data_IF_790209388741
#
_entry.id   IF_790209388741
#
_cell.length_a   1.000
_cell.length_b   1.000
_cell.length_c   1.000
_cell.angle_alpha   90.00
_cell.angle_beta   90.00
_cell.angle_gamma   90.00
#
_symmetry.space_group_name_H-M   'P 1'
#
loop_
_entity.id
_entity.type
_entity.pdbx_description
1 polymer ?
#
# COMPACT_ATOMS: atom_id res chain seq x y z
N UNK A 1 30.76 -22.19 -4.87
CA UNK A 1 29.46 -22.44 -5.85
C UNK A 1 29.11 -20.79 -5.79
N UNK A 2 28.87 -20.25 -6.72
CA UNK A 2 28.85 -18.96 -6.85
C UNK A 2 27.23 -19.22 -7.38
N UNK A 3 26.48 -18.46 -6.51
CA UNK A 3 25.07 -18.00 -6.67
C UNK A 3 25.09 -16.78 -7.28
N UNK A 4 24.88 -17.13 -8.75
CA UNK A 4 24.51 -15.71 -9.78
C UNK A 4 23.41 -14.78 -9.68
N UNK A 5 23.95 -13.86 -8.86
CA UNK A 5 22.31 -12.70 -8.71
C UNK A 5 21.76 -12.38 -10.01
N UNK A 6 20.88 -13.50 -10.10
CA UNK A 6 19.66 -12.77 -11.36
C UNK A 6 19.14 -11.55 -11.35
N UNK A 7 20.16 -10.28 -12.28
CA UNK A 7 19.86 -9.20 -12.77
C UNK A 7 18.30 -8.97 -13.33
N UNK A 8 17.33 -8.62 -12.65
CA UNK A 8 16.04 -8.45 -12.86
C UNK A 8 16.29 -7.00 -13.80
N UNK A 9 17.21 -6.64 -14.78
CA UNK A 9 17.17 -5.55 -15.02
C UNK A 9 16.24 -5.84 -16.44
N UNK A 10 15.04 -4.98 -15.99
CA UNK A 10 14.04 -4.56 -17.39
C UNK A 10 12.95 -5.46 -17.39
N UNK A 11 12.09 -5.46 -16.31
CA UNK A 11 10.55 -5.64 -17.00
C UNK A 11 10.32 -4.17 -17.31
N UNK A 12 10.23 -4.50 -18.80
CA UNK A 12 9.64 -4.15 -19.58
C UNK A 12 7.84 -3.53 -19.41
N UNK A 13 7.15 -2.55 -19.65
CA UNK A 13 5.41 -2.41 -19.07
C UNK A 13 4.89 -3.25 -19.63
N UNK A 14 5.08 -4.34 -20.68
CA UNK A 14 4.31 -5.35 -21.47
C UNK A 14 4.70 -6.75 -20.21
N UNK A 15 6.02 -7.06 -20.24
CA UNK A 15 5.98 -8.07 -19.24
C UNK A 15 5.27 -7.61 -17.99
N UNK A 16 5.18 -6.69 -17.27
CA UNK A 16 4.29 -6.49 -15.69
C UNK A 16 2.48 -6.17 -16.47
N UNK A 17 2.46 -5.91 -17.35
CA UNK A 17 0.86 -6.53 -18.46
C UNK A 17 0.95 -7.57 -17.88
N UNK A 18 1.74 -8.48 -18.64
CA UNK A 18 1.54 -10.34 -18.38
C UNK A 18 1.67 -10.88 -16.96
N UNK A 19 2.48 -10.19 -16.34
CA UNK A 19 2.50 -10.46 -14.85
C UNK A 19 1.29 -10.35 -14.55
N UNK A 20 0.63 -9.29 -14.25
CA UNK A 20 -0.37 -8.69 -13.85
C UNK A 20 -1.93 -9.76 -14.60
N UNK A 21 -2.13 -9.77 -15.87
CA UNK A 21 -2.93 -10.28 -16.01
C UNK A 21 -2.68 -11.96 -15.74
N UNK A 22 -1.96 -12.60 -15.36
CA UNK A 22 -1.32 -13.45 -14.85
C UNK A 22 -1.93 -13.89 -13.85
N UNK A 23 -1.68 -12.90 -12.59
CA UNK A 23 -2.05 -13.12 -11.17
C UNK A 23 -3.41 -12.78 -10.79
N UNK A 24 -3.53 -11.95 -11.89
CA UNK A 24 -5.69 -11.49 -12.09
C UNK A 24 -6.45 -12.69 -12.01
N UNK A 25 -5.67 -13.55 -13.03
CA UNK A 25 -6.37 -14.93 -13.76
C UNK A 25 -6.13 -16.13 -12.75
N UNK A 26 -5.56 -15.96 -11.89
CA UNK A 26 -5.14 -17.08 -10.96
C UNK A 26 -5.82 -16.66 -9.64
N UNK A 27 -5.76 -15.87 -9.32
CA UNK A 27 -6.60 -14.76 -8.43
C UNK A 27 -8.34 -15.36 -8.66
N UNK A 28 -8.73 -15.17 -9.72
CA UNK A 28 -10.07 -15.06 -10.19
C UNK A 28 -10.29 -17.07 -10.51
N UNK A 29 -9.81 -17.54 -10.49
CA UNK A 29 -9.57 -19.21 -10.91
C UNK A 29 -9.47 -19.95 -9.13
N UNK A 30 -8.90 -19.26 -8.48
CA UNK A 30 -9.22 -19.10 -6.73
C UNK A 30 -10.04 -19.04 -5.90
N UNK A 31 -11.22 -17.65 -6.12
CA UNK A 31 -11.98 -17.58 -6.12
C UNK A 31 -12.90 -18.35 -6.52
N UNK A 32 -13.26 -19.16 -7.78
CA UNK A 32 -14.07 -20.12 -8.16
C UNK A 32 -14.07 -21.47 -7.80
N UNK A 33 -13.08 -21.62 -6.86
CA UNK A 33 -12.79 -23.49 -6.10
C UNK A 33 -13.18 -22.66 -4.42
N UNK A 34 -12.96 -21.70 -3.76
CA UNK A 34 -13.11 -21.24 -2.46
C UNK A 34 -14.52 -21.36 -2.92
N UNK A 35 -15.39 -20.69 -3.31
CA UNK A 35 -16.99 -20.47 -3.35
C UNK A 35 -17.99 -21.58 -3.03
N UNK A 36 -16.82 -23.01 -3.34
CA UNK A 36 -17.88 -24.14 -3.44
C UNK A 36 -17.85 -25.18 -1.80
N UNK A 37 -16.91 -24.24 -1.20
CA UNK A 37 -16.50 -25.22 0.02
C UNK A 37 -16.46 -24.38 1.69
N UNK A 38 -17.31 -23.20 1.24
CA UNK A 38 -17.11 -22.43 3.01
C UNK A 38 -18.69 -21.95 3.33
N UNK A 39 -19.43 -22.49 4.08
CA UNK A 39 -20.39 -22.35 5.22
C UNK A 39 -19.70 -22.34 6.54
N UNK A 40 -19.95 -20.96 6.28
CA UNK A 40 -19.63 -20.51 8.13
C UNK A 40 -18.48 -20.54 8.75
N UNK A 41 -17.32 -20.55 8.34
CA UNK A 41 -16.40 -20.21 9.36
C UNK A 41 -15.46 -18.91 9.38
N UNK A 42 -15.74 -18.18 10.61
CA UNK A 42 -15.08 -16.59 10.96
C UNK A 42 -13.89 -17.17 11.24
N UNK A 43 -13.08 -17.14 10.09
CA UNK A 43 -11.63 -16.96 10.68
C UNK A 43 -11.26 -15.69 10.96
N UNK A 44 -10.33 -15.75 12.30
CA UNK A 44 -10.27 -14.61 12.74
C UNK A 44 -8.98 -14.33 12.10
N UNK A 45 -9.01 -12.63 11.25
CA UNK A 45 -7.87 -12.32 10.29
C UNK A 45 -6.37 -12.06 11.47
N UNK A 46 -5.72 -12.50 11.11
CA UNK A 46 -4.36 -12.59 11.98
C UNK A 46 -3.29 -11.94 11.15
N UNK A 47 -3.45 -10.81 10.35
CA UNK A 47 -2.16 -10.54 9.39
C UNK A 47 -0.81 -9.98 9.73
N UNK A 48 0.01 -10.54 9.42
CA UNK A 48 0.98 -10.11 9.36
C UNK A 48 1.56 -8.79 9.02
N UNK A 49 1.78 -7.89 9.62
CA UNK A 49 2.37 -6.30 9.06
C UNK A 49 4.23 -6.26 9.41
N UNK A 50 4.84 -6.22 7.75
CA UNK A 50 6.39 -6.28 7.94
C UNK A 50 6.67 -4.65 6.59
N UNK A 51 8.10 -5.04 6.89
CA UNK A 51 8.68 -4.37 5.97
C UNK A 51 8.80 -4.84 4.43
N UNK A 52 9.01 -4.37 3.37
CA UNK A 52 9.60 -5.51 2.01
C UNK A 52 10.23 -4.28 1.33
N UNK A 53 10.77 -5.03 0.35
CA UNK A 53 12.19 -4.01 -0.28
C UNK A 53 11.60 -4.04 -1.52
N UNK A 54 12.10 -2.68 -2.28
CA UNK A 54 12.25 -2.36 -3.75
C UNK A 54 12.57 -3.22 -4.54
N UNK A 55 11.36 -3.35 -5.44
CA UNK A 55 11.62 -4.25 -6.67
C UNK A 55 11.57 -6.03 -6.35
N UNK A 56 11.23 -6.38 -4.94
CA UNK A 56 10.91 -7.76 -4.54
C UNK A 56 9.77 -7.85 -4.99
N UNK A 57 9.19 -9.23 -5.02
CA UNK A 57 8.26 -10.38 -5.34
C UNK A 57 7.44 -9.29 -4.34
N UNK A 58 7.21 -9.03 -3.01
CA UNK A 58 6.07 -8.18 -2.49
C UNK A 58 5.69 -7.01 -2.89
N UNK A 59 7.23 -5.94 -3.54
CA UNK A 59 6.81 -5.04 -4.02
C UNK A 59 6.22 -5.18 -4.91
N UNK A 60 6.11 -6.22 -6.09
CA UNK A 60 5.05 -6.53 -7.13
C UNK A 60 3.94 -6.51 -6.95
N UNK A 61 3.54 -7.26 -5.80
CA UNK A 61 2.14 -7.67 -5.25
C UNK A 61 1.44 -6.20 -4.84
N UNK A 62 2.40 -5.17 -4.05
CA UNK A 62 1.86 -3.70 -3.53
C UNK A 62 1.58 -2.77 -5.01
N UNK A 63 2.68 -2.79 -5.78
CA UNK A 63 2.11 -2.24 -6.96
C UNK A 63 1.08 -2.64 -7.87
N UNK A 64 0.62 -3.98 -7.85
CA UNK A 64 -0.72 -4.55 -8.78
C UNK A 64 -1.99 -3.66 -7.47
N UNK A 65 -2.00 -4.19 -5.92
CA UNK A 65 -2.65 -3.54 -5.41
C UNK A 65 -2.96 -1.61 -5.46
N UNK A 66 -1.64 -1.27 -5.62
CA UNK A 66 -1.88 0.15 -5.27
C UNK A 66 -2.72 0.67 -7.12
N UNK A 67 -2.33 -0.05 -7.89
CA UNK A 67 -2.54 -0.27 -9.23
C UNK A 67 -4.31 0.02 -9.00
N UNK A 68 -4.81 -1.33 -9.03
CA UNK A 68 -6.11 -1.65 -8.55
C UNK A 68 -6.87 -0.47 -7.93
N UNK A 69 -6.48 -0.07 -6.77
CA UNK A 69 -7.27 0.84 -5.70
C UNK A 69 -7.25 2.41 -5.59
N UNK A 70 -5.65 2.75 -6.47
CA UNK A 70 -5.82 4.06 -6.36
C UNK A 70 -5.31 4.81 -7.89
N UNK A 71 -4.93 4.01 -9.05
CA UNK A 71 -4.85 4.34 -10.47
C UNK A 71 -6.21 4.17 -11.29
N UNK A 72 -6.65 3.15 -11.50
CA UNK A 72 -7.57 2.41 -11.98
C UNK A 72 -9.25 2.79 -12.07
N UNK A 73 -9.25 3.40 -10.76
CA UNK A 73 -10.53 4.48 -10.46
C UNK A 73 -10.65 5.37 -10.91
N UNK A 74 -9.54 6.26 -11.65
CA UNK A 74 -9.21 7.23 -11.91
C UNK A 74 -8.83 7.52 -13.37
N UNK A 75 -8.70 6.17 -14.00
CA UNK A 75 -7.99 6.31 -15.44
C UNK A 75 -6.53 6.48 -15.38
N UNK A 76 -5.65 6.38 -14.21
CA UNK A 76 -4.37 7.10 -14.58
C UNK A 76 -3.58 5.57 -14.39
N UNK A 77 -2.39 5.89 -14.78
CA UNK A 77 -0.77 5.29 -14.97
C UNK A 77 0.33 5.07 -14.04
N UNK A 78 0.95 4.52 -13.81
CA UNK A 78 2.48 5.00 -13.65
C UNK A 78 3.53 4.81 -14.44
N UNK A 79 4.27 6.01 -14.24
CA UNK A 79 5.71 6.69 -15.20
C UNK A 79 6.39 5.52 -14.85
N UNK A 80 7.40 5.47 -15.73
CA UNK A 80 8.72 5.09 -15.35
C UNK A 80 9.24 5.93 -14.14
N UNK A 81 9.09 6.71 -14.17
CA UNK A 81 9.71 8.06 -12.66
C UNK A 81 8.76 8.12 -11.49
N UNK A 82 7.77 7.37 -11.81
CA UNK A 82 7.28 7.26 -10.15
C UNK A 82 7.62 5.70 -9.51
N UNK A 83 7.74 5.16 -10.55
CA UNK A 83 8.51 4.11 -10.00
C UNK A 83 9.58 4.04 -9.35
N UNK A 84 10.77 4.46 -9.98
CA UNK A 84 12.18 4.99 -9.59
C UNK A 84 11.97 5.47 -8.38
N UNK A 85 11.27 6.84 -7.92
CA UNK A 85 11.08 7.02 -6.93
C UNK A 85 10.66 6.42 -5.32
N UNK A 86 10.27 5.20 -5.86
CA UNK A 86 10.10 4.19 -4.60
C UNK A 86 11.23 3.55 -3.76
N UNK A 87 12.35 3.93 -5.17
CA UNK A 87 13.58 3.32 -4.56
C UNK A 87 14.00 3.37 -2.92
N UNK A 88 13.70 4.71 -2.84
CA UNK A 88 14.38 5.16 -1.23
C UNK A 88 13.57 5.05 -0.14
N UNK A 89 12.18 4.50 -0.44
CA UNK A 89 11.15 4.69 0.57
C UNK A 89 11.27 2.91 1.01
N UNK A 90 10.78 3.03 2.63
CA UNK A 90 9.98 2.02 3.06
C UNK A 90 9.13 1.75 2.63
N UNK A 91 8.75 0.46 2.23
CA UNK A 91 7.77 -0.18 2.06
C UNK A 91 7.07 -1.15 3.41
N UNK A 92 5.62 -1.38 3.30
CA UNK A 92 5.00 -1.75 4.46
C UNK A 92 3.84 -2.45 3.75
N UNK A 93 3.28 -3.67 4.34
CA UNK A 93 2.45 -4.57 4.20
C UNK A 93 2.06 -5.01 4.66
N UNK A 94 0.59 -5.84 4.60
CA UNK A 94 -0.19 -6.51 5.89
C UNK A 94 -0.11 -7.66 4.83
N UNK A 95 0.23 -9.21 5.61
CA UNK A 95 -0.29 -10.15 4.57
C UNK A 95 -0.26 -11.64 5.72
N UNK A 96 -1.25 -12.07 5.01
CA UNK A 96 -1.89 -13.75 5.37
C UNK A 96 -1.80 -14.39 4.20
N UNK A 97 -1.37 -15.41 4.93
CA UNK A 97 -1.05 -16.59 4.06
C UNK A 97 -0.26 -15.92 2.62
N UNK A 98 0.85 -15.71 2.25
CA UNK A 98 1.61 -14.68 1.79
C UNK A 98 0.33 -14.00 0.68
N UNK A 99 -0.63 -13.51 1.21
CA UNK A 99 -1.02 -12.91 0.22
C UNK A 99 -1.23 -11.47 0.70
N UNK A 100 -0.69 -10.93 0.21
CA UNK A 100 -0.89 -8.97 0.28
C UNK A 100 -2.45 -8.56 0.26
N UNK A 101 -2.59 -7.99 1.86
CA UNK A 101 -4.37 -7.61 2.06
C UNK A 101 -4.18 -6.16 1.86
N UNK A 102 -3.10 -5.08 2.25
CA UNK A 102 -2.93 -4.01 1.85
C UNK A 102 -1.70 -3.47 1.85
N UNK A 103 -1.04 -2.00 1.56
CA UNK A 103 -0.06 -1.77 1.64
C UNK A 103 0.14 -0.07 1.58
N UNK A 104 0.97 0.52 2.56
CA UNK A 104 1.60 1.96 2.13
C UNK A 104 2.81 1.76 1.97
N UNK A 105 3.40 3.41 1.78
CA UNK A 105 5.12 3.54 1.33
C UNK A 105 4.75 4.88 2.21
N UNK A 106 6.05 4.68 3.16
CA UNK A 106 6.48 5.96 3.59
C UNK A 106 7.99 6.65 3.00
N UNK A 107 8.01 8.03 3.20
CA UNK A 107 8.94 8.88 2.29
C UNK A 107 9.41 9.81 3.54
N UNK A 108 11.33 9.54 3.50
CA UNK A 108 11.48 10.73 4.74
C UNK A 108 11.12 11.57 3.58
N UNK A 109 10.78 12.93 4.69
CA UNK A 109 10.12 14.66 4.34
C UNK A 109 11.77 15.38 5.05
N UNK A 110 11.49 16.25 4.78
CA UNK A 110 11.81 17.50 5.56
C UNK A 110 11.89 18.02 6.90
N UNK A 111 13.03 17.97 7.64
CA UNK A 111 12.46 18.67 9.57
C UNK A 111 12.18 17.53 10.02
N UNK A 112 12.98 16.48 9.78
CA UNK A 112 12.94 15.01 10.69
C UNK A 112 11.55 14.60 10.46
N UNK A 113 10.20 14.67 9.60
CA UNK A 113 8.70 14.09 9.52
C UNK A 113 8.98 13.04 8.24
N UNK A 114 7.63 12.12 8.17
CA UNK A 114 7.75 11.30 7.09
C UNK A 114 6.73 11.38 6.71
N UNK A 115 6.38 11.07 4.98
CA UNK A 115 5.12 11.18 4.89
C UNK A 115 4.57 9.71 4.12
N UNK A 116 3.58 9.74 4.45
CA UNK A 116 2.82 8.44 3.91
C UNK A 116 2.04 8.45 2.73
N UNK A 117 2.20 7.46 2.06
CA UNK A 117 1.69 7.81 0.79
C UNK A 117 1.22 6.35 0.12
N UNK A 118 0.39 6.40 -1.01
CA UNK A 118 -0.01 5.39 -1.84
C UNK A 118 -0.61 4.19 -0.38
N UNK A 119 -1.75 5.10 0.33
CA UNK A 119 -2.55 4.02 0.82
C UNK A 119 -3.32 2.75 0.63
N UNK A 120 -3.21 1.76 0.44
CA UNK A 120 -4.17 0.83 -0.19
C UNK A 120 -4.45 -0.60 0.48
N UNK A 121 -5.63 -0.87 0.65
CA UNK A 121 -6.28 -1.85 0.98
C UNK A 121 -7.24 -2.90 0.23
N UNK A 122 -7.25 -4.07 -0.18
CA UNK A 122 -8.23 -4.55 -1.15
C UNK A 122 -9.51 -4.86 -0.43
N UNK A 123 -10.45 -4.42 -1.84
CA UNK A 123 -11.70 -3.88 -1.57
C UNK A 123 -12.66 -4.94 -0.50
N UNK A 124 -12.03 -6.42 -0.52
CA UNK A 124 -12.77 -7.76 0.33
C UNK A 124 -12.42 -7.68 2.03
N UNK A 125 -10.83 -6.31 1.86
CA UNK A 125 -10.36 -6.93 3.35
C UNK A 125 -10.63 -5.29 4.14
N UNK A 126 -11.85 -4.07 2.82
CA UNK A 126 -11.57 -2.93 3.90
C UNK A 126 -12.73 -3.15 4.73
N UNK A 127 -12.38 -2.14 5.98
CA UNK A 127 -13.19 -2.46 6.95
C UNK A 127 -13.00 -3.74 7.94
N UNK A 128 -12.01 -4.39 7.72
CA UNK A 128 -11.76 -5.71 8.34
C UNK A 128 -10.57 -5.09 9.51
N UNK A 129 -9.87 -3.77 10.02
CA UNK A 129 -9.00 -3.32 10.53
C UNK A 129 -7.62 -3.16 10.03
N UNK A 130 -7.45 -3.66 8.79
CA UNK A 130 -6.31 -3.68 8.01
C UNK A 130 -5.20 -2.74 7.89
N UNK A 131 -6.29 -1.41 7.49
CA UNK A 131 -5.93 -0.04 7.22
C UNK A 131 -4.98 0.02 8.67
N UNK A 132 -5.98 0.25 9.78
CA UNK A 132 -5.71 0.74 10.89
C UNK A 132 -4.63 0.21 11.45
N UNK A 133 -3.93 -1.36 11.27
CA UNK A 133 -2.93 -2.11 11.53
C UNK A 133 -1.58 -1.37 10.77
N UNK A 134 -1.75 -1.23 9.39
CA UNK A 134 -1.17 -0.38 8.84
C UNK A 134 -0.18 0.84 9.54
N UNK A 135 -1.45 1.67 10.03
CA UNK A 135 -1.28 2.72 9.92
C UNK A 135 -0.30 3.30 11.43
N UNK A 136 -0.95 1.92 12.52
CA UNK A 136 0.05 2.00 13.89
C UNK A 136 1.18 1.13 13.46
N UNK A 137 1.17 0.33 12.36
CA UNK A 137 2.77 -0.14 12.49
C UNK A 137 3.16 0.87 11.55
N UNK A 138 2.91 1.84 11.50
CA UNK A 138 3.88 3.03 10.47
C UNK A 138 4.38 3.75 11.48
N UNK A 139 3.67 4.40 12.35
CA UNK A 139 3.57 5.57 13.31
C UNK A 139 4.82 4.76 14.63
N UNK A 140 4.52 3.50 14.78
CA UNK A 140 5.63 2.67 15.62
C UNK A 140 6.65 2.78 14.82
N UNK A 141 7.04 2.33 13.57
CA UNK A 141 8.14 2.82 13.05
C UNK A 141 8.67 4.12 12.19
N UNK A 142 8.21 4.74 12.22
CA UNK A 142 8.69 6.19 12.16
C UNK A 142 8.84 6.61 13.70
N UNK A 143 8.28 6.49 14.68
CA UNK A 143 8.78 6.94 16.13
C UNK A 143 10.07 6.02 16.46
N UNK A 144 10.06 5.19 16.30
CA UNK A 144 11.38 3.88 16.44
C UNK A 144 12.92 4.79 15.46
N UNK A 145 12.64 4.99 14.81
CA UNK A 145 13.75 5.81 13.83
C UNK A 145 13.76 6.98 13.87
N UNK A 146 13.24 7.85 15.20
CA UNK A 146 13.41 9.20 15.55
C UNK A 146 12.91 10.26 14.85
N UNK A 147 11.65 10.09 13.72
CA UNK A 147 10.35 10.97 13.13
C UNK A 147 9.63 11.85 14.23
N UNK A 148 9.42 12.87 14.38
CA UNK A 148 8.87 13.89 15.11
C UNK A 148 7.11 13.59 14.59
N UNK A 149 6.83 13.27 13.55
CA UNK A 149 5.60 13.48 13.13
C UNK A 149 5.97 12.67 11.42
N UNK A 150 4.17 12.18 11.56
CA UNK A 150 4.10 11.40 9.93
C UNK A 150 2.76 12.47 9.34
N UNK A 151 2.62 12.68 8.26
CA UNK A 151 1.71 13.26 7.32
C UNK A 151 1.25 12.60 5.98
N UNK A 152 0.11 13.25 5.58
CA UNK A 152 -0.24 12.37 4.43
C UNK A 152 -1.43 13.35 4.08
N UNK A 153 -1.09 13.33 2.26
CA UNK A 153 -2.23 13.92 1.88
C UNK A 153 -3.47 12.56 1.67
N UNK A 154 -4.50 12.79 2.58
CA UNK A 154 -5.40 12.52 2.62
C UNK A 154 -6.71 12.72 1.38
N UNK A 155 -7.38 11.68 0.45
CA UNK A 155 -8.66 11.53 0.06
C UNK A 155 -9.42 11.90 0.73
N UNK A 156 -10.70 13.04 0.57
CA UNK A 156 -11.62 13.19 1.15
C UNK A 156 -12.52 12.74 1.80
N UNK A 157 -12.30 11.39 1.23
CA UNK A 157 -13.52 10.50 2.02
C UNK A 157 -12.88 9.26 2.63
N UNK A 158 -11.23 9.49 2.73
CA UNK A 158 -10.07 8.57 3.52
C UNK A 158 -10.67 10.00 5.10
N UNK A 159 -10.58 10.84 5.13
CA UNK A 159 -10.21 11.89 6.20
C UNK A 159 -10.98 11.52 7.07
N UNK A 160 -12.23 11.02 7.45
CA UNK A 160 -12.93 10.75 8.63
C UNK A 160 -11.82 9.45 9.21
N UNK A 161 -11.41 8.57 8.32
CA UNK A 161 -10.67 7.11 8.93
C UNK A 161 -9.43 7.79 9.51
N UNK A 162 -8.29 8.82 9.29
CA UNK A 162 -7.24 9.46 9.47
C UNK A 162 -7.38 10.24 10.82
N UNK A 163 -8.71 11.03 11.12
CA UNK A 163 -9.11 11.76 12.05
C UNK A 163 -9.49 10.77 13.07
N UNK A 164 -9.97 9.44 13.35
CA UNK A 164 -10.39 8.39 13.96
C UNK A 164 -8.70 7.94 15.17
N UNK A 165 -8.10 7.92 13.83
CA UNK A 165 -6.68 7.67 13.99
C UNK A 165 -5.47 8.78 14.82
N UNK A 166 -6.02 9.93 15.28
CA UNK A 166 -5.75 11.05 16.09
C UNK A 166 -4.73 11.99 15.12
N UNK A 167 -4.96 11.78 13.50
CA UNK A 167 -4.71 12.93 12.53
C UNK A 167 -5.28 14.23 12.84
N UNK A 168 -4.60 14.91 12.60
CA UNK A 168 -5.42 16.51 12.42
C UNK A 168 -5.10 17.01 10.67
N UNK A 169 -6.36 17.87 10.15
CA UNK A 169 -6.41 18.26 9.08
C UNK A 169 -5.33 19.96 9.48
N UNK A 170 -4.63 20.44 8.55
CA UNK A 170 -3.69 21.43 8.40
C UNK A 170 -4.06 22.06 7.27
N UNK A 171 -4.00 23.21 7.41
CA UNK A 171 -4.90 24.09 6.12
C UNK A 171 -5.69 24.01 5.36
N UNK A 172 -6.31 24.05 4.42
CA UNK A 172 -7.31 23.95 3.45
C UNK A 172 -7.48 23.08 2.67
N UNK A 173 -8.59 22.16 2.25
CA UNK A 173 -8.82 21.37 1.06
C UNK A 173 -7.62 21.80 0.09
N UNK A 174 -7.38 20.64 -0.67
CA UNK A 174 -6.66 21.25 -2.35
C UNK A 174 -7.26 19.96 -3.01
N UNK A 175 -7.18 20.14 -4.59
CA UNK A 175 -7.17 19.29 -5.33
C UNK A 175 -5.94 18.31 -6.11
N UNK A 176 -5.32 17.29 -5.75
CA UNK A 176 -4.53 16.79 -6.42
C UNK A 176 -5.25 14.81 -7.07
N UNK A 177 -4.60 14.57 -8.06
CA UNK A 177 -4.73 13.60 -9.12
C UNK A 177 -6.20 14.01 -9.50
N UNK A 178 -6.79 15.22 -9.76
CA UNK A 178 -8.62 15.72 -9.89
C UNK A 178 -9.38 15.45 -8.77
N UNK A 179 -9.02 15.37 -7.58
CA UNK A 179 -10.03 15.06 -6.49
C UNK A 179 -9.94 15.71 -5.29
N UNK A 180 -10.31 15.83 -4.28
CA UNK A 180 -9.79 16.55 -3.07
C UNK A 180 -9.57 15.70 -2.25
N UNK A 181 -8.56 16.48 -1.51
CA UNK A 181 -7.60 15.93 -0.85
C UNK A 181 -6.92 16.57 0.61
N UNK A 182 -6.86 16.21 1.93
CA UNK A 182 -6.87 17.41 2.98
C UNK A 182 -5.57 16.99 3.14
N UNK A 183 -4.48 17.42 3.65
CA UNK A 183 -2.93 17.45 4.35
C UNK A 183 -3.32 17.02 5.30
N UNK A 184 -3.20 16.02 5.97
CA UNK A 184 -3.14 15.44 7.48
C UNK A 184 -1.69 15.05 8.13
N UNK A 185 -1.73 15.29 9.60
CA UNK A 185 -0.65 15.32 10.25
C UNK A 185 -0.97 14.68 11.86
N UNK A 186 0.09 13.97 12.42
CA UNK A 186 0.19 13.28 13.71
C UNK A 186 1.22 13.42 14.27
N UNK A 187 1.97 14.11 15.69
CA UNK A 187 2.73 13.74 16.59
C UNK A 187 3.25 12.75 16.86
N UNK A 188 4.23 12.03 16.91
CA UNK A 188 4.69 10.85 17.36
C UNK A 188 4.90 10.71 18.33
#
# INVERSE_FOLDING_TARGET
YNEQSRDFSFYDIHTLRYYIFYKIFLNLNRRIFLNYTVSNFHISMNPTIRLFTYRSPDYLLSLILRYKILRIPLGLTYSAKDLESDQSDFHIGAFENDQLLGSLILTVDKNNTIKMRQVAVDDTFQSKGIGSALLQFSETFAKLKGFVSIHCHARKTAVPFYLKHGYTIIGEEFTEVNIPHCYMEKLL
#
